data_IF_656037913967
#
_entry.id   IF_656037913967
#
_cell.length_a   1.000
_cell.length_b   1.000
_cell.length_c   1.000
_cell.angle_alpha   90.00
_cell.angle_beta   90.00
_cell.angle_gamma   90.00
#
_symmetry.space_group_name_H-M   'P 1'
#
loop_
_entity.id
_entity.type
_entity.pdbx_description
1 polymer ?
#
# COMPACT_ATOMS: atom_id res chain seq x y z
N UNK A 1 43.71 -13.23 -4.08
CA UNK A 1 43.61 -11.41 -4.49
C UNK A 1 42.78 -11.74 -5.84
N UNK A 2 41.19 -10.62 -5.50
CA UNK A 2 40.65 -9.85 -6.10
C UNK A 2 39.45 -11.44 -7.12
N UNK A 3 38.68 -11.07 -6.24
CA UNK A 3 36.46 -11.99 -7.03
C UNK A 3 35.81 -10.80 -6.92
N UNK A 4 35.81 -10.65 -7.94
CA UNK A 4 35.10 -9.68 -8.49
C UNK A 4 34.02 -9.76 -7.58
N UNK A 5 33.33 -8.15 -7.17
CA UNK A 5 32.26 -8.23 -6.50
C UNK A 5 31.47 -7.09 -7.67
N UNK A 6 30.57 -8.16 -8.19
CA UNK A 6 29.45 -8.25 -9.41
C UNK A 6 28.28 -7.36 -8.68
N UNK A 7 28.46 -6.32 -9.41
CA UNK A 7 27.27 -5.11 -9.60
C UNK A 7 25.90 -5.85 -9.25
N UNK A 8 25.59 -5.69 -7.50
CA UNK A 8 24.32 -6.56 -7.47
C UNK A 8 23.58 -4.76 -7.21
N UNK A 9 22.50 -4.45 -8.45
CA UNK A 9 22.06 -3.30 -8.58
C UNK A 9 20.99 -3.87 -7.40
N UNK A 10 19.95 -2.21 -7.09
CA UNK A 10 19.13 -2.60 -5.89
C UNK A 10 17.94 -4.27 -5.96
N UNK A 11 17.41 -4.62 -5.12
CA UNK A 11 17.15 -5.96 -4.91
C UNK A 11 15.81 -6.12 -5.68
N UNK A 12 15.39 -6.68 -7.11
CA UNK A 12 14.80 -6.64 -8.20
C UNK A 12 13.14 -6.74 -6.98
N UNK A 13 12.29 -5.45 -6.83
CA UNK A 13 11.10 -5.42 -6.14
C UNK A 13 10.62 -6.77 -6.70
N UNK A 14 10.31 -7.90 -5.40
CA UNK A 14 9.09 -8.35 -5.86
C UNK A 14 8.33 -8.01 -6.71
N UNK A 15 7.98 -9.64 -7.79
CA UNK A 15 6.37 -9.43 -8.23
C UNK A 15 5.16 -8.08 -7.49
N UNK A 16 4.72 -7.49 -8.07
CA UNK A 16 3.39 -6.27 -7.32
C UNK A 16 2.17 -7.50 -6.93
N UNK A 17 2.05 -8.64 -7.20
CA UNK A 17 1.27 -9.88 -6.59
C UNK A 17 1.97 -10.77 -5.63
N UNK A 18 3.24 -10.52 -5.25
CA UNK A 18 4.14 -11.27 -4.47
C UNK A 18 3.94 -11.11 -3.20
N UNK A 19 3.83 -11.29 -2.19
CA UNK A 19 4.62 -11.42 -0.61
C UNK A 19 5.50 -10.91 -0.84
N UNK A 20 6.16 -9.73 -0.12
CA UNK A 20 7.77 -9.05 0.38
C UNK A 20 8.02 -9.40 1.80
N UNK A 21 8.55 -10.48 2.23
CA UNK A 21 8.45 -10.18 3.62
C UNK A 21 9.19 -9.59 4.55
N UNK A 22 10.30 -8.56 3.74
CA UNK A 22 10.89 -7.37 4.14
C UNK A 22 10.32 -6.26 4.17
N UNK A 23 9.42 -6.29 3.06
CA UNK A 23 8.28 -4.71 2.84
C UNK A 23 7.94 -4.65 4.17
N UNK A 24 7.55 -3.19 4.43
CA UNK A 24 7.20 -3.26 5.63
C UNK A 24 5.74 -2.51 5.09
N UNK A 25 5.62 -1.98 4.01
CA UNK A 25 4.60 -1.46 3.46
C UNK A 25 3.27 -2.78 3.49
N UNK A 26 4.08 -3.62 2.49
CA UNK A 26 3.65 -4.73 2.10
C UNK A 26 3.06 -5.74 3.64
N UNK A 27 3.15 -5.72 4.46
CA UNK A 27 3.17 -6.36 6.06
C UNK A 27 1.75 -5.01 6.12
N UNK A 28 1.97 -3.99 6.31
CA UNK A 28 0.95 -3.01 6.29
C UNK A 28 -0.79 -3.00 5.79
N UNK A 29 0.00 -3.51 4.23
CA UNK A 29 -1.17 -3.53 3.42
C UNK A 29 -1.92 -4.67 3.63
N UNK A 30 -1.18 -5.28 3.85
CA UNK A 30 -1.61 -7.15 3.82
C UNK A 30 -2.63 -7.63 5.03
N UNK A 31 -2.46 -6.70 6.10
CA UNK A 31 -2.93 -6.47 7.32
C UNK A 31 -4.51 -5.99 7.56
N UNK A 32 -4.85 -5.22 6.02
CA UNK A 32 -6.11 -4.66 6.11
C UNK A 32 -6.99 -6.00 5.40
N UNK A 33 -8.24 -5.75 6.51
CA UNK A 33 -9.36 -7.08 6.62
C UNK A 33 -10.23 -7.01 5.33
N UNK A 34 -10.42 -8.46 4.61
CA UNK A 34 -11.00 -8.23 3.12
C UNK A 34 -12.31 -8.83 3.48
N UNK A 35 -13.32 -9.17 2.69
CA UNK A 35 -14.63 -9.34 3.02
C UNK A 35 -14.44 -10.70 2.46
N UNK A 36 -14.96 -12.09 3.21
CA UNK A 36 -14.31 -13.02 2.61
C UNK A 36 -16.00 -14.05 3.40
N UNK A 37 -16.32 -15.21 3.17
CA UNK A 37 -17.31 -16.18 2.88
C UNK A 37 -16.18 -17.58 3.05
N UNK A 38 -17.54 -18.24 4.01
CA UNK A 38 -16.35 -19.50 4.24
C UNK A 38 -17.43 -20.32 3.36
N UNK A 39 -16.33 -21.85 3.01
CA UNK A 39 -17.10 -22.14 2.13
C UNK A 39 -17.26 -23.35 2.95
N UNK A 40 -16.61 -23.80 4.19
CA UNK A 40 -16.48 -25.30 4.82
C UNK A 40 -16.82 -24.49 6.33
N UNK A 41 -17.47 -25.61 7.05
CA UNK A 41 -17.75 -25.27 8.69
C UNK A 41 -15.92 -25.27 9.21
N UNK A 42 -15.94 -24.44 10.07
CA UNK A 42 -14.71 -24.56 10.94
C UNK A 42 -15.26 -24.39 12.01
N UNK A 43 -14.69 -25.56 12.94
CA UNK A 43 -15.02 -26.02 14.42
C UNK A 43 -14.15 -24.80 15.67
N UNK A 44 -14.85 -24.57 16.45
CA UNK A 44 -13.85 -24.20 17.69
C UNK A 44 -13.40 -22.45 17.28
N UNK A 45 -13.68 -22.04 16.35
CA UNK A 45 -13.71 -20.32 15.99
C UNK A 45 -14.96 -19.46 15.74
N UNK A 46 -15.77 -19.87 16.55
CA UNK A 46 -16.95 -19.52 16.41
C UNK A 46 -17.24 -17.58 17.01
N UNK A 47 -16.01 -17.65 18.01
CA UNK A 47 -15.58 -16.60 18.52
C UNK A 47 -15.56 -15.43 17.47
N UNK A 48 -15.24 -15.95 16.57
CA UNK A 48 -14.07 -14.90 15.35
C UNK A 48 -15.39 -14.15 14.47
N UNK A 49 -16.78 -14.30 14.96
CA UNK A 49 -17.61 -14.31 14.18
C UNK A 49 -18.88 -13.31 15.54
N UNK A 50 -18.61 -12.20 15.88
CA UNK A 50 -19.42 -11.33 17.07
C UNK A 50 -20.81 -11.31 17.07
N UNK A 51 -21.13 -11.65 15.71
CA UNK A 51 -23.10 -11.79 15.17
C UNK A 51 -23.79 -13.10 15.17
N UNK A 52 -22.67 -14.25 16.04
CA UNK A 52 -22.90 -15.37 15.77
C UNK A 52 -22.93 -15.93 17.46
N UNK A 53 -23.59 -16.28 18.02
CA UNK A 53 -23.43 -17.22 19.51
C UNK A 53 -22.79 -18.30 19.21
N UNK A 54 -22.60 -18.94 18.10
CA UNK A 54 -22.44 -20.57 17.79
C UNK A 54 -21.01 -20.66 17.88
N UNK A 55 -20.49 -22.09 18.89
CA UNK A 55 -19.56 -22.30 19.05
C UNK A 55 -18.47 -22.71 18.33
N UNK A 56 -19.12 -22.68 16.37
CA UNK A 56 -18.22 -22.87 15.30
C UNK A 56 -18.95 -21.94 14.42
N UNK A 57 -18.16 -21.89 13.62
CA UNK A 57 -18.70 -20.78 12.08
C UNK A 57 -19.15 -21.82 10.88
N UNK A 58 -20.23 -21.45 10.76
CA UNK A 58 -21.05 -22.02 10.01
C UNK A 58 -20.50 -22.10 8.30
N UNK A 59 -20.85 -23.18 7.53
CA UNK A 59 -20.04 -22.86 6.25
C UNK A 59 -21.40 -21.83 5.44
N UNK A 60 -20.56 -21.33 4.76
CA UNK A 60 -21.45 -19.56 4.20
C UNK A 60 -21.52 -18.54 4.85
N UNK A 61 -20.96 -18.56 6.37
CA UNK A 61 -21.01 -17.65 6.94
C UNK A 61 -19.85 -16.45 6.52
N UNK A 62 -20.42 -15.34 6.88
CA UNK A 62 -19.47 -13.87 5.90
C UNK A 62 -18.55 -13.48 7.04
N UNK A 63 -17.12 -12.94 7.15
CA UNK A 63 -16.20 -12.69 8.04
C UNK A 63 -15.17 -11.69 6.88
N UNK A 64 -14.51 -10.93 8.06
CA UNK A 64 -13.64 -9.86 7.53
C UNK A 64 -12.35 -10.28 8.15
N UNK A 65 -11.50 -11.21 6.91
CA UNK A 65 -10.41 -11.95 7.30
C UNK A 65 -8.86 -11.17 6.71
N UNK A 66 -8.03 -10.49 7.51
CA UNK A 66 -6.78 -10.07 7.02
C UNK A 66 -6.11 -10.74 5.50
N UNK A 67 -5.74 -10.00 4.08
CA UNK A 67 -5.58 -10.33 3.15
C UNK A 67 -4.66 -11.26 3.32
N UNK A 68 -3.94 -11.15 4.30
CA UNK A 68 -2.66 -12.61 4.31
C UNK A 68 -3.07 -13.83 4.58
N UNK A 69 -4.20 -13.61 5.87
CA UNK A 69 -5.01 -14.80 5.99
C UNK A 69 -5.92 -15.69 5.13
N UNK A 70 -6.65 -14.86 4.64
CA UNK A 70 -7.46 -15.12 3.48
C UNK A 70 -6.99 -15.78 2.51
N UNK A 71 -5.55 -15.29 1.95
CA UNK A 71 -4.63 -15.74 0.59
C UNK A 71 -4.46 -16.98 0.92
N UNK A 72 -3.84 -17.72 2.44
CA UNK A 72 -3.40 -19.01 2.78
C UNK A 72 -4.58 -19.60 2.67
N UNK A 73 -5.89 -19.38 3.16
CA UNK A 73 -7.09 -20.43 3.07
C UNK A 73 -7.75 -20.35 1.58
N UNK A 74 -7.43 -19.68 0.74
CA UNK A 74 -7.94 -19.61 -1.01
C UNK A 74 -6.80 -20.41 -1.80
N UNK A 75 -6.13 -21.62 -1.47
CA UNK A 75 -5.95 -22.09 -2.51
C UNK A 75 -6.54 -22.82 -3.37
N UNK A 76 -5.75 -22.91 -4.49
CA UNK A 76 -6.48 -23.24 -5.61
C UNK A 76 -6.63 -25.42 -5.19
N UNK A 77 -5.55 -25.87 -4.22
CA UNK A 77 -6.38 -27.29 -3.59
C UNK A 77 -7.02 -27.11 -2.41
N UNK A 78 -7.15 -26.27 -2.17
CA UNK A 78 -8.26 -26.34 -0.65
C UNK A 78 -8.98 -24.51 -0.35
N UNK A 79 -10.69 -25.16 -0.55
CA UNK A 79 -10.49 -23.64 -0.73
C UNK A 79 -11.77 -23.60 0.46
N UNK A 80 -11.29 -23.27 1.41
CA UNK A 80 -11.76 -22.73 2.81
C UNK A 80 -13.00 -21.83 3.06
N UNK A 81 -12.05 -20.56 2.22
CA UNK A 81 -12.57 -19.60 1.87
C UNK A 81 -12.56 -19.01 0.85
N UNK A 82 -13.67 -18.29 0.60
CA UNK A 82 -13.84 -17.06 -1.04
C UNK A 82 -13.91 -16.14 -0.83
N UNK A 83 -12.90 -15.16 -1.56
CA UNK A 83 -13.26 -13.57 -1.11
C UNK A 83 -14.18 -13.13 -1.75
N UNK A 84 -14.76 -12.25 -1.47
CA UNK A 84 -15.40 -11.25 -1.98
C UNK A 84 -14.99 -10.03 -2.72
N UNK A 85 -15.14 -9.49 -3.69
CA UNK A 85 -14.30 -8.36 -4.10
C UNK A 85 -14.47 -7.24 -3.10
N UNK A 86 -13.89 -6.24 -2.86
CA UNK A 86 -13.96 -5.59 -1.61
C UNK A 86 -14.98 -3.95 -2.74
N UNK A 87 -15.70 -3.19 -2.02
CA UNK A 87 -16.93 -2.36 -2.46
C UNK A 87 -15.90 -1.19 -3.15
N UNK A 88 -14.69 -0.53 -2.82
CA UNK A 88 -13.88 0.48 -3.75
C UNK A 88 -13.11 -0.34 -5.32
N UNK A 89 -13.27 -1.58 -5.26
CA UNK A 89 -12.92 -1.99 -6.44
C UNK A 89 -14.17 -2.74 -7.44
N UNK A 90 -14.89 -2.81 -6.87
CA UNK A 90 -16.56 -2.82 -7.72
C UNK A 90 -16.90 -1.91 -9.11
N UNK A 91 -17.51 -2.01 -9.74
CA UNK A 91 -17.78 -1.36 -10.90
C UNK A 91 -18.77 0.30 -10.61
N UNK A 92 -18.88 0.23 -10.04
CA UNK A 92 -19.47 1.19 -9.37
C UNK A 92 -18.07 2.67 -8.66
N UNK A 93 -17.21 2.25 -8.06
CA UNK A 93 -15.74 2.92 -7.85
C UNK A 93 -15.07 3.22 -9.36
N UNK A 94 -15.27 2.09 -9.82
CA UNK A 94 -14.20 2.11 -11.15
C UNK A 94 -14.79 2.96 -12.26
N UNK A 95 -16.51 3.32 -12.45
CA UNK A 95 -16.76 4.74 -12.71
C UNK A 95 -16.11 5.65 -12.57
N UNK A 96 -16.32 5.90 -11.09
CA UNK A 96 -15.96 7.51 -10.50
C UNK A 96 -14.57 7.51 -10.64
N UNK A 97 -13.58 6.61 -10.38
CA UNK A 97 -11.84 6.62 -10.97
C UNK A 97 -11.72 6.91 -12.51
N UNK A 98 -12.87 6.32 -13.45
CA UNK A 98 -12.64 6.15 -14.71
C UNK A 98 -13.25 7.76 -15.35
N UNK A 99 -14.58 8.32 -14.17
CA UNK A 99 -14.75 9.51 -14.89
C UNK A 99 -13.64 10.70 -14.54
N UNK A 100 -13.16 10.91 -13.08
CA UNK A 100 -12.00 11.51 -12.63
C UNK A 100 -11.39 10.98 -11.70
N UNK A 101 -10.23 10.36 -11.76
CA UNK A 101 -9.48 10.01 -10.79
C UNK A 101 -9.16 10.92 -9.41
N UNK A 102 -8.32 11.70 -10.52
CA UNK A 102 -8.27 13.28 -9.30
C UNK A 102 -8.66 13.94 -8.24
N UNK A 103 -9.84 13.95 -8.40
CA UNK A 103 -10.97 14.68 -7.46
C UNK A 103 -11.18 13.14 -6.09
N UNK A 104 -10.73 11.81 -6.40
CA UNK A 104 -10.95 10.91 -5.33
C UNK A 104 -9.95 10.68 -4.43
N UNK A 105 -10.31 10.78 -3.14
CA UNK A 105 -9.55 10.59 -1.86
C UNK A 105 -9.50 9.02 -1.31
N UNK A 106 -8.12 9.01 -2.28
CA UNK A 106 -7.83 7.11 -2.35
C UNK A 106 -7.54 6.80 -0.60
N UNK A 107 -6.84 7.82 0.28
CA UNK A 107 -6.10 7.18 1.19
C UNK A 107 -7.63 7.12 2.37
N UNK A 108 -8.68 7.48 2.01
CA UNK A 108 -9.93 7.15 2.23
C UNK A 108 -10.74 5.77 2.18
N UNK A 109 -10.37 5.33 0.61
CA UNK A 109 -10.67 4.23 -0.05
C UNK A 109 -9.89 2.86 0.63
N UNK A 110 -8.67 3.39 1.32
CA UNK A 110 -7.53 2.50 1.97
C UNK A 110 -6.47 3.36 1.41
N UNK A 111 -5.54 3.53 2.69
CA UNK A 111 -3.90 3.66 2.71
C UNK A 111 -2.98 3.40 1.30
N UNK A 112 -3.57 2.36 1.31
CA UNK A 112 -2.60 0.81 0.50
C UNK A 112 -3.57 1.08 -0.68
N UNK A 113 -4.25 1.69 -2.00
CA UNK A 113 -5.35 0.90 -2.62
C UNK A 113 -5.04 0.38 -4.12
N UNK A 114 -3.35 0.87 -4.00
CA UNK A 114 -2.37 0.48 -5.57
C UNK A 114 -2.16 -1.31 -5.18
N UNK A 115 -2.11 -1.04 -3.80
CA UNK A 115 -0.82 -2.42 -3.29
C UNK A 115 -2.08 -3.63 -2.65
N UNK A 116 -3.11 -3.28 -2.34
CA UNK A 116 -4.02 -3.91 -2.32
C UNK A 116 -5.16 -4.49 -3.74
N UNK A 117 -4.60 -3.75 -4.57
CA UNK A 117 -5.87 -3.95 -6.01
C UNK A 117 -4.60 -4.60 -6.60
N UNK A 118 -3.34 -5.24 -6.47
CA UNK A 118 -2.40 -5.64 -7.54
C UNK A 118 -2.48 -7.22 -6.70
N UNK A 119 -2.98 -7.01 -5.33
CA UNK A 119 -2.70 -8.59 -4.89
C UNK A 119 -4.11 -9.17 -4.78
N UNK A 120 -5.24 -8.83 -5.16
CA UNK A 120 -6.24 -8.82 -5.09
C UNK A 120 -6.41 -10.04 -6.59
N UNK A 121 -5.02 -9.98 -7.63
CA UNK A 121 -5.13 -10.86 -8.40
C UNK A 121 -5.24 -11.86 -8.08
N UNK A 122 -4.35 -12.49 -6.91
CA UNK A 122 -4.10 -13.98 -6.18
C UNK A 122 -5.65 -14.56 -6.45
N UNK A 123 -6.57 -14.19 -6.46
CA UNK A 123 -8.05 -14.75 -6.40
C UNK A 123 -8.39 -14.86 -7.37
N UNK A 124 -9.31 -15.94 -7.77
CA UNK A 124 -9.87 -16.10 -9.38
C UNK A 124 -11.46 -15.33 -9.42
N UNK A 125 -11.27 -13.90 -10.16
CA UNK A 125 -12.30 -13.27 -10.22
C UNK A 125 -12.32 -12.81 -11.53
N UNK A 126 -13.60 -12.95 -12.17
CA UNK A 126 -13.76 -12.72 -13.63
C UNK A 126 -13.93 -10.96 -14.17
N UNK A 127 -13.58 -9.91 -12.81
CA UNK A 127 -13.50 -8.55 -12.73
C UNK A 127 -12.37 -7.99 -12.96
N UNK A 128 -11.50 -8.84 -12.60
CA UNK A 128 -9.66 -8.60 -12.08
C UNK A 128 -9.30 -8.09 -13.14
N UNK A 129 -9.50 -8.59 -14.99
CA UNK A 129 -8.64 -7.41 -15.73
C UNK A 129 -9.32 -6.01 -15.61
N UNK A 130 -10.49 -5.75 -15.42
CA UNK A 130 -11.41 -4.38 -15.40
C UNK A 130 -10.86 -3.80 -14.40
N UNK A 131 -10.25 -4.51 -13.17
CA UNK A 131 -9.66 -4.00 -12.03
C UNK A 131 -8.14 -3.44 -12.14
N UNK A 132 -7.14 -4.18 -13.18
CA UNK A 132 -6.13 -4.09 -13.12
C UNK A 132 -5.88 -2.93 -14.08
N UNK A 133 -7.02 -2.95 -14.87
CA UNK A 133 -6.81 -1.58 -16.15
C UNK A 133 -7.43 -0.31 -15.38
N UNK A 134 -8.00 0.09 -14.54
CA UNK A 134 -8.52 0.84 -13.79
C UNK A 134 -7.37 1.48 -13.07
N UNK A 135 -7.01 0.19 -12.04
CA UNK A 135 -5.73 0.78 -11.39
C UNK A 135 -4.48 1.49 -12.09
N UNK A 136 -4.63 1.03 -13.50
CA UNK A 136 -3.05 1.29 -14.37
C UNK A 136 -3.72 3.19 -14.50
N UNK A 137 -5.07 3.40 -15.30
CA UNK A 137 -5.44 4.21 -15.82
C UNK A 137 -5.77 5.64 -14.73
N UNK A 138 -6.19 5.14 -13.30
CA UNK A 138 -5.80 6.41 -12.38
C UNK A 138 -4.64 6.55 -11.98
N UNK A 139 -3.49 5.49 -12.06
CA UNK A 139 -2.59 6.27 -11.59
C UNK A 139 -2.15 6.91 -13.03
N UNK A 140 -1.94 6.48 -14.26
CA UNK A 140 -1.83 7.45 -14.84
C UNK A 140 -1.77 8.87 -15.08
N UNK A 141 -3.60 8.87 -15.06
CA UNK A 141 -4.37 10.25 -14.59
C UNK A 141 -3.80 11.25 -13.71
N UNK A 142 -3.85 10.62 -12.78
CA UNK A 142 -3.13 11.35 -11.22
C UNK A 142 -1.70 11.62 -11.22
N UNK A 143 -0.70 10.69 -12.27
CA UNK A 143 0.78 10.68 -11.67
C UNK A 143 1.20 12.24 -12.31
N UNK A 144 0.94 13.08 -13.72
CA UNK A 144 1.10 14.04 -13.82
C UNK A 144 0.85 15.01 -12.79
N UNK A 145 -0.28 15.06 -12.42
CA UNK A 145 -0.54 15.92 -11.41
C UNK A 145 0.60 16.11 -10.24
N UNK A 146 0.46 14.97 -9.84
CA UNK A 146 1.45 14.36 -8.66
C UNK A 146 2.55 15.01 -8.88
N UNK A 147 3.38 14.73 -9.91
CA UNK A 147 4.73 15.09 -10.28
C UNK A 147 4.63 16.59 -10.81
N UNK A 148 3.98 17.20 -10.72
CA UNK A 148 3.88 18.61 -11.09
C UNK A 148 4.21 19.28 -9.74
N UNK A 149 3.04 19.23 -8.85
CA UNK A 149 2.82 19.09 -7.85
C UNK A 149 3.92 19.33 -6.71
N UNK A 150 4.47 18.14 -6.91
CA UNK A 150 6.03 17.78 -6.27
C UNK A 150 6.91 18.21 -6.61
N UNK A 151 7.28 19.06 -7.40
CA UNK A 151 8.64 19.55 -8.21
C UNK A 151 8.43 21.01 -8.18
N UNK A 152 6.98 21.82 -8.26
CA UNK A 152 7.31 23.32 -8.51
C UNK A 152 6.07 23.90 -7.35
N UNK A 153 6.18 23.09 -6.06
CA UNK A 153 6.11 24.11 -4.69
C UNK A 153 6.67 23.76 -3.29
N UNK A 154 7.98 23.78 -3.73
CA UNK A 154 9.05 23.00 -2.47
C UNK A 154 8.70 24.06 -1.20
N UNK A 155 8.08 25.11 -1.25
CA UNK A 155 7.99 26.15 -0.32
C UNK A 155 6.43 25.70 0.30
N UNK A 156 5.63 25.26 -0.19
CA UNK A 156 4.24 25.36 0.21
C UNK A 156 3.99 24.44 1.10
N UNK A 157 2.61 24.55 1.42
CA UNK A 157 1.95 23.31 2.71
C UNK A 157 1.34 22.62 1.95
N UNK A 158 2.02 21.64 1.93
CA UNK A 158 1.34 20.35 0.80
C UNK A 158 0.15 19.15 2.15
N UNK A 159 0.09 19.58 2.93
CA UNK A 159 -0.55 18.23 3.87
C UNK A 159 -2.33 18.32 3.23
N UNK A 160 -2.58 19.38 2.59
CA UNK A 160 -4.16 19.21 2.08
C UNK A 160 -3.83 18.28 1.11
N UNK A 161 -3.03 18.10 0.33
CA UNK A 161 -2.84 17.68 -0.80
C UNK A 161 -2.26 16.01 -0.76
N UNK A 162 -1.84 16.06 0.63
CA UNK A 162 -0.82 14.68 0.71
C UNK A 162 -1.98 13.83 1.67
N UNK A 163 -2.64 14.52 2.20
CA UNK A 163 -3.79 13.84 2.70
C UNK A 163 -4.37 12.88 1.95
N UNK A 164 -4.83 13.05 0.69
CA UNK A 164 -5.69 12.68 -0.33
C UNK A 164 -4.78 11.10 -1.14
N UNK A 165 -3.64 11.25 -1.11
CA UNK A 165 -3.04 10.35 -2.03
C UNK A 165 -2.81 8.93 -1.20
N UNK A 166 -2.79 7.98 -2.48
CA UNK A 166 -2.28 6.35 -2.24
C UNK A 166 -0.59 6.20 -1.21
N UNK A 167 -0.25 5.40 -0.33
CA UNK A 167 0.82 5.66 -0.05
C UNK A 167 2.32 5.34 -0.87
N UNK A 168 1.83 4.62 -2.15
CA UNK A 168 2.12 4.66 -3.70
C UNK A 168 2.88 6.01 -3.95
N UNK A 169 1.85 6.73 -4.06
CA UNK A 169 1.85 8.35 -4.53
C UNK A 169 2.59 9.21 -3.48
N UNK A 170 2.07 9.02 -2.20
CA UNK A 170 2.88 9.94 -1.41
C UNK A 170 4.70 9.59 -1.37
N UNK A 171 5.07 8.25 -1.25
CA UNK A 171 6.66 8.05 -1.71
C UNK A 171 7.19 8.20 -3.20
N UNK A 172 6.33 8.50 -4.23
CA UNK A 172 6.23 9.25 -5.30
C UNK A 172 6.77 10.38 -4.95
N UNK A 173 5.60 11.33 -4.48
CA UNK A 173 5.89 12.55 -4.38
C UNK A 173 7.06 12.97 -3.16
N UNK A 174 7.24 12.40 -2.39
CA UNK A 174 8.15 12.79 -1.36
C UNK A 174 9.62 12.30 -2.24
N UNK A 175 9.97 11.48 -2.61
CA UNK A 175 10.83 11.47 -3.51
C UNK A 175 11.04 12.72 -4.80
N UNK A 176 9.90 13.16 -5.26
CA UNK A 176 10.06 14.20 -6.33
C UNK A 176 10.58 15.34 -5.70
N UNK A 177 10.20 15.81 -4.43
CA UNK A 177 10.13 16.74 -3.10
C UNK A 177 11.85 16.89 -3.25
N UNK A 178 12.16 15.78 -2.70
CA UNK A 178 13.67 15.48 -2.48
C UNK A 178 14.63 15.71 -3.52
N UNK A 179 14.45 15.52 -4.43
CA UNK A 179 15.14 15.23 -5.87
C UNK A 179 14.91 16.79 -6.10
N UNK A 180 13.96 17.58 -6.04
CA UNK A 180 13.90 19.26 -6.21
C UNK A 180 14.90 20.03 -5.25
N UNK A 181 14.44 19.78 -3.59
CA UNK A 181 15.31 20.27 -2.57
C UNK A 181 17.02 20.29 -3.26
N UNK A 182 17.47 18.88 -2.84
CA UNK A 182 18.46 18.64 -2.83
C UNK A 182 19.48 19.57 -4.25
N UNK A 183 18.18 19.15 -5.19
CA UNK A 183 18.59 20.18 -6.40
C UNK A 183 18.95 22.14 -6.05
N UNK A 184 18.10 22.20 -5.42
CA UNK A 184 18.40 23.96 -5.14
C UNK A 184 19.31 23.83 -3.71
N UNK A 185 19.84 22.90 -3.13
CA UNK A 185 20.82 23.31 -1.75
C UNK A 185 21.91 23.30 -3.05
N UNK A 186 22.05 22.20 -3.82
CA UNK A 186 23.15 22.00 -4.49
C UNK A 186 23.73 23.24 -5.35
N UNK A 187 22.69 24.21 -6.13
CA UNK A 187 22.54 25.35 -6.95
C UNK A 187 23.21 26.16 -5.77
N UNK A 188 22.57 26.61 -4.77
CA UNK A 188 22.64 27.53 -3.51
C UNK A 188 24.23 27.08 -3.00
N UNK A 189 24.69 26.10 -3.38
CA UNK A 189 26.57 25.88 -2.61
C UNK A 189 26.38 25.35 -1.47
N UNK A 190 25.21 25.40 -0.84
CA UNK A 190 25.17 24.63 0.57
C UNK A 190 25.52 23.24 0.95
N UNK A 191 25.37 22.34 -0.33
CA UNK A 191 25.47 21.03 -0.19
C UNK A 191 26.99 20.68 0.24
N UNK A 192 27.99 21.71 0.24
CA UNK A 192 29.77 21.81 0.23
C UNK A 192 29.44 21.55 1.94
N UNK A 193 29.38 21.72 2.20
CA UNK A 193 29.29 22.14 3.74
C UNK A 193 28.48 20.55 4.58
N UNK A 194 29.54 20.08 5.36
CA UNK A 194 29.44 18.93 6.21
C UNK A 194 28.45 19.09 7.17
N UNK A 195 27.03 18.71 6.98
CA UNK A 195 26.39 18.70 8.46
C UNK A 195 26.42 16.95 9.23
N UNK A 196 26.00 17.24 10.46
CA UNK A 196 25.95 15.84 11.04
C UNK A 196 24.61 15.22 10.83
N UNK A 197 24.51 13.77 10.36
CA UNK A 197 22.97 13.48 9.65
C UNK A 197 22.39 13.39 10.57
N UNK A 198 21.24 13.17 10.30
CA UNK A 198 19.85 13.31 11.00
C UNK A 198 19.36 12.32 11.76
N UNK A 199 20.25 10.86 11.32
CA UNK A 199 20.12 9.95 12.32
C UNK A 199 20.66 10.11 14.03
N UNK A 200 21.97 11.05 13.67
CA UNK A 200 22.61 10.97 15.04
C UNK A 200 22.25 12.28 15.72
N UNK A 201 21.58 13.36 15.21
CA UNK A 201 20.25 14.22 15.78
C UNK A 201 19.61 13.88 16.91
N UNK A 202 18.71 13.05 15.80
CA UNK A 202 18.09 12.59 16.45
C UNK A 202 18.16 11.85 17.64
N UNK A 203 19.21 10.99 17.71
CA UNK A 203 19.51 9.54 19.01
C UNK A 203 20.12 10.57 20.00
N UNK A 204 20.70 11.70 20.09
CA UNK A 204 20.91 12.95 21.07
C UNK A 204 19.88 13.23 21.59
N UNK A 205 19.06 13.27 20.68
CA UNK A 205 17.16 14.03 21.35
C UNK A 205 17.35 12.93 21.93
N UNK A 206 17.01 11.46 21.72
CA UNK A 206 16.22 10.28 22.46
C UNK A 206 16.93 10.56 24.32
N UNK A 207 18.46 10.54 23.40
CA UNK A 207 19.33 10.09 25.01
C UNK A 207 18.69 11.50 26.34
N UNK A 208 18.55 12.63 25.42
CA UNK A 208 18.09 13.66 26.56
C UNK A 208 16.85 13.54 27.23
N UNK A 209 15.95 13.06 26.33
CA UNK A 209 14.17 12.84 26.83
C UNK A 209 14.27 11.51 28.03
N UNK A 210 15.55 11.01 27.51
CA UNK A 210 15.74 9.88 28.94
C UNK A 210 16.58 9.91 30.03
N UNK A 211 16.88 11.25 30.43
CA UNK A 211 17.67 11.97 31.71
C UNK A 211 16.67 12.30 32.82
N UNK A 212 15.47 12.88 32.12
CA UNK A 212 14.32 13.94 32.62
C UNK A 212 13.34 12.27 33.30
#
# INVERSE_FOLDING_TARGET
>A
MASSDSLTGPPLRSRPSSYDYFDIDDVLATQDKIPCKLEVQIFNLGFLNPSSENQHLAAGAKLDLSYWLAKELCSRRRRVVSVDLPKVYREGYREILRADANVVDLHKLGPYFYGIGTKLMHFDDEENAQIVKTLQEAFTKRFRKLMDSSQNAPHEDTSLLTSKLDHTEKQIFEAGRKGVRDFLLWEAGQMAKLTTSDTVINHRKRKRSALD
#
